data_IF_299433241067
#
_entry.id   IF_299433241067
#
_cell.length_a   1.000
_cell.length_b   1.000
_cell.length_c   1.000
_cell.angle_alpha   90.00
_cell.angle_beta   90.00
_cell.angle_gamma   90.00
#
_symmetry.space_group_name_H-M   'P 1'
#
loop_
_entity.id
_entity.type
_entity.pdbx_description
1 polymer ?
#
# COMPACT_ATOMS: atom_id res chain seq x y z
N UNK A 1 -58.30 8.35 -26.57
CA UNK A 1 -57.33 8.72 -25.54
C UNK A 1 -56.46 7.59 -26.05
N UNK A 2 -54.83 8.38 -26.19
CA UNK A 2 -53.95 7.71 -26.73
C UNK A 2 -53.14 8.46 -25.27
N UNK A 3 -52.39 7.18 -24.73
CA UNK A 3 -51.26 6.97 -23.37
C UNK A 3 -50.05 6.80 -23.99
N UNK A 4 -49.54 8.49 -23.83
CA UNK A 4 -47.70 8.46 -24.05
C UNK A 4 -47.29 7.67 -23.19
N UNK A 5 -46.64 6.13 -23.18
CA UNK A 5 -45.52 6.06 -21.95
C UNK A 5 -44.44 6.25 -22.15
N UNK A 6 -44.10 7.09 -21.48
CA UNK A 6 -42.28 7.76 -21.57
C UNK A 6 -41.91 6.83 -21.16
N UNK A 7 -41.06 6.10 -21.89
CA UNK A 7 -39.84 5.53 -21.25
C UNK A 7 -38.32 6.44 -21.18
N UNK A 8 -38.17 6.04 -19.79
CA UNK A 8 -37.10 6.84 -19.01
C UNK A 8 -35.66 6.02 -19.33
N UNK A 9 -35.12 6.10 -20.43
CA UNK A 9 -34.06 5.46 -20.27
C UNK A 9 -33.02 6.05 -19.37
N UNK A 10 -33.21 5.05 -18.17
CA UNK A 10 -31.54 5.71 -17.15
C UNK A 10 -30.10 5.02 -18.19
N UNK A 11 -29.18 6.38 -18.30
CA UNK A 11 -28.20 5.89 -18.74
C UNK A 11 -27.14 6.33 -17.45
N UNK A 12 -26.84 4.38 -17.48
CA UNK A 12 -25.71 4.74 -15.89
C UNK A 12 -24.56 4.89 -16.81
N UNK A 13 -23.99 6.38 -16.45
CA UNK A 13 -23.19 6.61 -16.87
C UNK A 13 -21.81 5.47 -15.65
N UNK A 14 -21.18 5.08 -16.51
CA UNK A 14 -20.16 4.00 -15.91
C UNK A 14 -19.11 4.78 -15.72
N UNK A 15 -18.86 5.42 -14.84
CA UNK A 15 -17.61 6.25 -14.37
C UNK A 15 -16.09 5.55 -14.63
N UNK A 16 -15.54 5.80 -15.61
CA UNK A 16 -14.32 4.89 -15.82
C UNK A 16 -13.22 5.48 -14.54
N UNK A 17 -13.20 4.67 -13.38
CA UNK A 17 -12.40 5.56 -12.55
C UNK A 17 -10.66 5.19 -13.37
N UNK A 18 -10.60 7.04 -13.24
CA UNK A 18 -9.60 6.69 -13.69
C UNK A 18 -7.83 6.14 -12.87
N UNK A 19 -6.95 5.79 -13.79
CA UNK A 19 -6.08 4.51 -12.76
C UNK A 19 -5.36 5.42 -12.18
N UNK A 20 -5.20 5.19 -10.41
CA UNK A 20 -4.88 6.20 -9.70
C UNK A 20 -3.36 6.18 -9.88
N UNK A 21 -2.76 7.92 -9.76
CA UNK A 21 -1.21 7.77 -9.66
C UNK A 21 -0.46 7.13 -8.90
N UNK A 22 0.72 6.89 -9.46
CA UNK A 22 1.64 6.23 -8.44
C UNK A 22 2.02 7.15 -7.50
N UNK A 23 2.78 6.58 -6.34
CA UNK A 23 3.25 7.42 -5.21
C UNK A 23 4.21 7.46 -5.55
N UNK A 24 4.84 9.00 -5.24
CA UNK A 24 6.30 9.44 -5.63
C UNK A 24 7.70 8.51 -5.11
N UNK A 25 8.24 8.64 -5.72
CA UNK A 25 9.38 7.69 -5.48
C UNK A 25 10.04 8.24 -4.49
N UNK A 26 10.09 9.22 -3.93
CA UNK A 26 10.55 10.54 -3.05
C UNK A 26 10.26 9.85 -1.41
N UNK A 27 8.42 9.63 -1.80
CA UNK A 27 7.54 9.57 -1.03
C UNK A 27 7.34 8.00 -0.51
N UNK A 28 7.81 7.36 -1.35
CA UNK A 28 7.92 5.91 -1.46
C UNK A 28 9.43 5.41 -0.37
N UNK A 29 10.40 5.64 -0.69
CA UNK A 29 11.65 5.77 0.10
C UNK A 29 11.90 6.17 1.05
N UNK A 30 10.73 7.81 1.82
CA UNK A 30 10.58 7.96 3.03
C UNK A 30 9.82 6.98 3.96
N UNK A 31 9.17 6.52 3.44
CA UNK A 31 8.00 5.84 3.80
C UNK A 31 8.85 4.63 4.36
N UNK A 32 9.57 3.93 3.37
CA UNK A 32 10.33 2.26 3.34
C UNK A 32 11.33 3.00 4.60
N UNK A 33 12.11 4.18 4.69
CA UNK A 33 12.89 4.37 5.54
C UNK A 33 12.41 4.09 7.07
N UNK A 34 11.12 4.51 7.27
CA UNK A 34 10.56 4.87 8.35
C UNK A 34 10.53 3.39 9.12
N UNK A 35 9.62 2.50 7.76
CA UNK A 35 9.56 1.03 8.35
C UNK A 35 10.58 -0.10 8.68
N UNK A 36 11.85 0.86 7.76
CA UNK A 36 13.12 0.14 7.91
C UNK A 36 13.98 0.06 9.29
N UNK A 37 13.59 1.56 9.55
CA UNK A 37 14.21 1.74 10.85
C UNK A 37 13.06 1.43 12.04
N UNK A 38 11.67 1.62 12.49
CA UNK A 38 10.84 0.60 12.90
C UNK A 38 10.98 -0.64 13.09
N UNK A 39 11.40 -1.30 12.03
CA UNK A 39 11.87 -3.18 11.81
C UNK A 39 13.49 -3.20 12.18
N UNK A 40 14.29 -2.70 12.49
CA UNK A 40 15.85 -2.31 12.72
C UNK A 40 16.29 -2.79 11.43
N UNK A 41 16.09 -2.37 10.42
CA UNK A 41 16.71 -3.09 9.26
C UNK A 41 18.28 -1.58 9.34
N UNK A 42 19.51 -2.40 9.08
CA UNK A 42 20.38 -1.69 8.92
C UNK A 42 20.89 -0.66 7.85
N UNK A 43 20.53 0.78 7.67
CA UNK A 43 20.32 0.78 6.16
C UNK A 43 21.41 1.71 6.25
N UNK A 44 21.67 2.06 7.14
CA UNK A 44 23.49 2.50 7.87
C UNK A 44 24.62 1.87 6.94
N UNK A 45 24.34 1.09 7.15
CA UNK A 45 25.52 -0.22 6.20
C UNK A 45 24.90 -0.38 4.57
N UNK A 46 26.28 -0.26 4.16
CA UNK A 46 26.44 -0.11 2.25
C UNK A 46 25.71 -1.45 2.07
N UNK A 47 25.80 -2.63 2.53
CA UNK A 47 25.68 -3.65 1.98
C UNK A 47 23.57 -3.65 1.81
N UNK A 48 23.00 -2.48 2.42
CA UNK A 48 22.05 -2.53 2.09
C UNK A 48 21.22 -1.12 1.65
N UNK A 49 20.44 -1.76 0.71
CA UNK A 49 19.89 -0.42 0.24
C UNK A 49 18.51 -0.97 -0.44
N UNK A 50 17.78 0.67 -0.68
CA UNK A 50 16.49 0.87 -1.11
C UNK A 50 15.93 0.74 -2.34
N UNK A 51 15.36 0.20 -2.81
CA UNK A 51 14.94 0.42 -4.26
C UNK A 51 13.53 -0.13 -4.45
N UNK A 52 12.56 1.02 -5.67
CA UNK A 52 11.58 1.27 -5.52
C UNK A 52 10.88 -0.34 -6.69
N UNK A 53 10.41 -1.01 -7.19
CA UNK A 53 9.61 -2.38 -7.83
C UNK A 53 9.24 -1.46 -8.65
N UNK A 54 9.59 -2.15 -9.61
CA UNK A 54 8.67 -2.53 -11.00
C UNK A 54 7.70 -2.70 -10.78
N UNK A 55 6.29 -2.37 -11.00
CA UNK A 55 4.79 -3.08 -10.81
C UNK A 55 4.69 -4.18 -11.91
N UNK A 56 5.09 -5.89 -12.01
CA UNK A 56 4.77 -6.46 -12.62
C UNK A 56 3.46 -6.73 -13.09
N UNK A 57 2.09 -6.33 -11.84
CA UNK A 57 0.70 -6.08 -12.65
C UNK A 57 0.37 -4.84 -12.11
N UNK A 58 -0.93 -4.34 -12.06
CA UNK A 58 -1.49 -3.27 -11.92
C UNK A 58 -2.46 -3.91 -10.59
N UNK A 59 -2.33 -4.06 -9.58
CA UNK A 59 -3.04 -4.30 -8.27
C UNK A 59 -3.39 -3.48 -7.36
N UNK A 60 -2.77 -2.05 -7.83
CA UNK A 60 -2.97 -0.95 -7.05
C UNK A 60 -2.02 -0.39 -5.92
N UNK A 61 -0.96 -1.49 -5.73
CA UNK A 61 -0.22 -0.89 -5.04
C UNK A 61 1.43 -0.32 -5.39
N UNK A 62 1.92 0.34 -4.84
CA UNK A 62 3.39 0.50 -5.24
C UNK A 62 4.48 -0.08 -3.90
N UNK A 63 5.78 -0.90 -4.38
CA UNK A 63 6.09 -1.49 -3.71
C UNK A 63 7.81 -1.32 -3.57
N UNK A 64 8.43 -1.03 -2.68
CA UNK A 64 9.94 -1.29 -2.12
C UNK A 64 10.65 -1.95 -1.92
N UNK A 65 11.74 -2.36 -1.73
CA UNK A 65 12.59 -3.40 -1.48
C UNK A 65 13.48 -2.84 -0.49
N UNK A 66 14.31 -3.55 0.49
CA UNK A 66 15.02 -3.58 1.08
C UNK A 66 16.24 -4.89 0.30
N UNK A 67 17.35 -4.48 -0.05
CA UNK A 67 17.78 -5.60 -0.98
C UNK A 67 19.28 -5.49 0.06
N UNK A 68 19.58 -6.59 0.16
CA UNK A 68 21.32 -6.85 0.68
C UNK A 68 22.14 -7.32 -0.10
N UNK A 69 22.83 -7.18 -0.74
CA UNK A 69 23.98 -7.13 -1.88
C UNK A 69 23.56 -8.41 -2.91
N UNK A 70 22.33 -6.92 -3.42
CA UNK A 70 21.65 -7.53 -4.55
C UNK A 70 20.31 -8.80 -4.45
N UNK A 71 20.26 -9.41 -2.99
CA UNK A 71 19.02 -10.06 -2.34
C UNK A 71 18.21 -9.29 -1.84
N UNK A 72 16.98 -9.50 -2.56
CA UNK A 72 15.83 -9.20 -1.78
C UNK A 72 15.76 -9.59 -0.09
N UNK A 73 15.39 -8.83 0.75
CA UNK A 73 15.22 -9.53 1.58
C UNK A 73 13.84 -9.40 2.84
N UNK A 74 13.22 -8.04 2.04
CA UNK A 74 11.89 -7.18 2.94
C UNK A 74 11.05 -6.38 2.00
N UNK A 75 10.03 -6.64 1.67
CA UNK A 75 8.88 -5.71 0.63
C UNK A 75 8.49 -5.27 1.19
N UNK A 76 8.09 -3.79 1.13
CA UNK A 76 6.71 -3.03 1.66
C UNK A 76 5.82 -2.68 0.36
N UNK A 77 4.88 -3.27 0.50
CA UNK A 77 3.85 -2.91 -0.87
C UNK A 77 2.77 -1.70 -0.30
N UNK A 78 2.73 -0.76 -0.48
CA UNK A 78 1.79 0.67 0.21
C UNK A 78 0.48 0.76 -1.22
N UNK A 79 -0.18 0.77 -0.45
CA UNK A 79 -2.15 0.98 -1.32
C UNK A 79 -2.26 2.28 -1.54
N UNK A 80 -1.90 2.64 -3.07
CA UNK A 80 -2.19 3.80 -3.88
C UNK A 80 -2.94 4.90 -3.22
N UNK A 81 -4.34 4.03 -2.86
CA UNK A 81 -5.55 4.24 -2.43
C UNK A 81 -5.90 5.22 -0.86
N UNK A 82 -5.03 4.16 0.01
CA UNK A 82 -5.55 4.44 1.46
C UNK A 82 -4.14 4.92 2.09
N UNK A 83 -2.92 4.22 1.54
CA UNK A 83 -1.96 4.20 1.87
C UNK A 83 -1.54 2.73 3.03
N UNK A 84 -1.95 2.61 3.34
CA UNK A 84 -2.04 0.95 3.93
C UNK A 84 -1.35 0.09 3.83
N UNK A 85 -0.11 -0.74 4.53
CA UNK A 85 1.26 -1.11 4.20
C UNK A 85 0.70 -2.06 4.42
N UNK A 86 1.61 -3.15 3.96
CA UNK A 86 1.42 -5.01 3.66
C UNK A 86 3.03 -5.58 3.05
N UNK A 87 3.13 -6.37 3.53
CA UNK A 87 4.26 -7.48 2.87
C UNK A 87 3.43 -8.90 2.90
N UNK A 88 3.13 -9.16 1.70
CA UNK A 88 2.32 -10.29 0.94
C UNK A 88 3.55 -11.27 0.49
N UNK A 89 4.34 -10.91 0.90
CA UNK A 89 5.33 -12.00 0.54
C UNK A 89 6.08 -12.76 1.42
N UNK A 90 6.14 -12.16 2.75
CA UNK A 90 6.15 -12.91 3.80
C UNK A 90 4.97 -12.86 5.00
N UNK A 91 3.91 -14.29 4.41
CA UNK A 91 3.35 -14.28 5.35
C UNK A 91 1.91 -13.43 5.51
N UNK A 92 1.83 -12.45 4.59
CA UNK A 92 0.77 -11.40 4.70
C UNK A 92 0.50 -10.21 6.13
N UNK A 93 1.64 -9.77 5.95
CA UNK A 93 1.74 -8.61 7.45
C UNK A 93 1.08 -7.33 6.64
N UNK A 94 0.41 -6.85 7.58
CA UNK A 94 -0.10 -4.90 7.60
C UNK A 94 0.79 -4.95 8.31
N UNK A 95 1.42 -3.33 8.46
CA UNK A 95 1.94 -2.43 9.69
C UNK A 95 1.15 -1.49 9.60
N UNK A 96 0.90 -1.17 10.90
CA UNK A 96 0.43 -0.35 11.45
C UNK A 96 1.38 0.81 12.72
N UNK A 97 2.79 0.92 12.22
CA UNK A 97 3.19 2.18 13.26
C UNK A 97 2.68 3.47 12.90
N UNK A 98 2.86 3.52 14.09
CA UNK A 98 2.37 5.74 14.62
C UNK A 98 2.86 6.40 13.78
N UNK A 99 3.69 6.37 13.55
CA UNK A 99 4.61 7.17 12.65
C UNK A 99 4.11 7.20 11.07
N UNK A 100 4.01 6.70 10.91
CA UNK A 100 3.26 6.06 9.65
C UNK A 100 1.49 7.04 8.95
N UNK A 101 1.26 7.20 10.03
CA UNK A 101 -0.29 7.70 10.32
C UNK A 101 -0.43 9.11 9.31
N UNK A 102 0.47 9.92 9.36
CA UNK A 102 0.44 10.90 8.47
C UNK A 102 0.58 10.88 7.41
N UNK A 103 1.74 9.76 6.66
CA UNK A 103 1.31 9.40 5.40
C UNK A 103 0.25 8.42 5.12
N UNK A 104 -0.47 7.75 5.18
CA UNK A 104 -1.38 6.95 5.27
C UNK A 104 -2.75 8.48 5.34
N UNK A 105 -2.57 9.52 6.22
CA UNK A 105 -3.76 10.57 5.87
C UNK A 105 -3.66 11.11 4.75
N UNK A 106 -1.93 11.38 4.47
CA UNK A 106 -2.20 12.27 3.30
C UNK A 106 -2.50 11.63 2.20
N UNK A 107 -2.77 10.51 1.86
CA UNK A 107 -2.69 9.87 0.50
C UNK A 107 -3.84 9.66 0.76
N UNK A 108 -5.02 9.40 1.95
CA UNK A 108 -6.26 9.12 1.83
C UNK A 108 -7.02 10.73 1.71
N UNK A 109 -6.24 11.85 1.89
CA UNK A 109 -6.82 13.15 1.86
C UNK A 109 -6.59 13.07 0.41
N UNK A 110 -5.49 12.91 -0.26
CA UNK A 110 -6.15 13.13 -1.69
C UNK A 110 -6.75 12.28 -2.59
N UNK A 111 -6.88 11.38 -1.97
CA UNK A 111 -8.14 10.02 -2.77
C UNK A 111 -9.49 10.06 -2.15
N UNK A 112 -9.55 10.42 -0.98
CA UNK A 112 -10.94 10.74 -0.97
C UNK A 112 -11.16 9.33 -0.19
N UNK A 113 -10.53 8.61 -0.02
CA UNK A 113 -10.89 7.15 0.74
C UNK A 113 -10.58 7.08 1.74
N UNK A 114 -11.82 6.20 2.00
CA UNK A 114 -12.11 5.54 3.54
C UNK A 114 -10.78 4.39 3.82
N UNK A 115 -10.12 3.65 4.89
CA UNK A 115 -9.34 2.76 5.13
C UNK A 115 -9.96 1.56 4.60
N UNK A 116 -9.29 0.78 4.10
CA UNK A 116 -10.10 -0.72 3.82
C UNK A 116 -9.72 -1.31 5.46
N UNK A 117 -11.14 -2.06 5.39
CA UNK A 117 -10.99 -3.31 6.56
C UNK A 117 -9.58 -3.92 6.40
N UNK A 118 -9.29 -5.03 7.38
CA UNK A 118 -8.27 -6.10 7.12
C UNK A 118 -9.03 -7.21 6.50
N UNK A 119 -10.18 -7.44 6.17
CA UNK A 119 -10.64 -8.43 5.43
C UNK A 119 -10.71 -7.92 3.99
N UNK A 120 -10.98 -6.72 3.49
CA UNK A 120 -10.62 -6.22 2.20
C UNK A 120 -9.16 -5.86 2.12
N UNK A 121 -8.14 -5.84 2.34
CA UNK A 121 -7.01 -5.35 2.53
C UNK A 121 -6.46 -6.46 1.82
N UNK A 122 -6.72 -7.65 2.62
CA UNK A 122 -6.20 -9.09 2.89
C UNK A 122 -7.01 -9.72 1.57
N UNK A 123 -8.02 -9.17 0.82
CA UNK A 123 -8.81 -9.86 -0.69
C UNK A 123 -7.88 -9.06 -1.51
N UNK A 124 -7.75 -7.88 -1.58
CA UNK A 124 -6.75 -6.84 -2.54
C UNK A 124 -5.23 -7.32 -2.75
N UNK A 125 -4.98 -7.86 -1.92
CA UNK A 125 -3.45 -8.39 -1.62
C UNK A 125 -3.26 -9.53 -1.84
N UNK A 126 -4.67 -10.29 -1.91
CA UNK A 126 -4.78 -11.79 -2.44
C UNK A 126 -3.89 -12.59 -0.92
N UNK A 127 -4.05 -12.05 -0.60
CA UNK A 127 -3.79 -12.63 0.80
C UNK A 127 -5.23 -13.76 1.89
N UNK A 128 -4.96 -14.68 2.47
CA UNK A 128 -6.15 -15.34 2.77
C UNK A 128 -6.11 -14.83 4.54
N UNK A 129 -5.09 -14.32 5.04
CA UNK A 129 -5.44 -13.33 6.35
C UNK A 129 -4.26 -12.50 6.43
N UNK A 130 -4.58 -11.53 7.34
CA UNK A 130 -3.26 -10.28 7.25
C UNK A 130 -3.17 -10.90 8.87
N UNK A 131 -1.56 -10.66 9.05
CA UNK A 131 -0.96 -10.91 10.39
C UNK A 131 -0.47 -9.10 10.71
N UNK A 132 -1.07 -8.41 12.11
CA UNK A 132 -0.91 -7.12 11.82
C UNK A 132 0.31 -7.14 12.94
N UNK A 133 1.43 -5.81 12.47
CA UNK A 133 3.06 -5.81 13.00
C UNK A 133 2.39 -4.40 13.38
N UNK A 134 2.45 -4.28 14.54
CA UNK A 134 2.28 -2.81 15.75
C UNK A 134 3.24 -2.44 16.58
N UNK A 135 4.63 -3.67 17.00
CA UNK A 135 5.69 -3.21 17.44
C UNK A 135 6.13 -2.95 16.97
N UNK A 136 7.35 -1.91 17.52
CA UNK A 136 8.95 -2.10 17.13
C UNK A 136 9.38 -3.05 17.42
N UNK A 137 10.08 -4.10 16.28
CA UNK A 137 10.97 -4.67 17.06
C UNK A 137 12.26 -4.13 17.55
N UNK A 138 12.31 -3.91 19.31
CA UNK A 138 13.84 -3.27 19.56
C UNK A 138 14.42 -4.89 19.81
N UNK A 139 15.31 -4.55 19.44
CA UNK A 139 16.83 -5.64 19.30
C UNK A 139 17.30 -5.26 20.47
N UNK A 140 17.03 -5.70 21.49
CA UNK A 140 17.86 -6.15 22.69
C UNK A 140 19.29 -6.71 21.94
N UNK A 141 19.96 -5.63 22.34
CA UNK A 141 21.65 -6.49 21.98
C UNK A 141 22.30 -7.23 22.94
#
# INVERSE_FOLDING_TARGET
>A
MIFASTLALFLFSAQSVSPRPHIPPTQLNDIATILAHDEGWPLGNPDYTLDPMTPVADDGFDSIGIYKKSHLVRMYSIDRTTGQIVDFMRGCQVFRFPDLAHFEQSIRAQTKAAPLTDQQLAKKAGCPKLTVVNTRWVKTQ
#
